data_IF_448184542894
#
_entry.id   IF_448184542894
#
_cell.length_a   1.000
_cell.length_b   1.000
_cell.length_c   1.000
_cell.angle_alpha   90.00
_cell.angle_beta   90.00
_cell.angle_gamma   90.00
#
_symmetry.space_group_name_H-M   'P 1'
#
loop_
_entity.id
_entity.type
_entity.pdbx_description
1 polymer ?
2 polymer ?
3 water ?
#
# COMPACT_ATOMS: atom_id res chain seq x y z
N UNK A 1 5.90 -20.38 -25.60
CA UNK A 1 4.93 -20.21 -24.50
C UNK A 1 4.08 -18.99 -24.79
N UNK A 2 3.42 -18.47 -23.78
CA UNK A 2 2.46 -17.36 -23.96
C UNK A 2 1.88 -17.02 -22.59
N UNK A 3 1.23 -15.86 -22.58
CA UNK A 3 0.56 -15.28 -21.43
C UNK A 3 -0.95 -15.55 -21.58
N UNK A 4 -1.71 -14.50 -21.42
CA UNK A 4 -3.12 -14.41 -21.81
C UNK A 4 -3.25 -12.95 -22.30
N UNK A 5 -4.12 -12.73 -23.25
CA UNK A 5 -4.21 -11.38 -23.82
C UNK A 5 -5.43 -10.60 -23.33
N UNK A 6 -5.10 -9.60 -22.53
CA UNK A 6 -6.02 -8.51 -22.16
C UNK A 6 -5.43 -7.26 -22.87
N UNK A 7 -6.26 -6.25 -22.99
CA UNK A 7 -5.81 -4.93 -23.48
C UNK A 7 -5.66 -3.99 -22.29
N UNK A 8 -4.55 -3.26 -22.25
CA UNK A 8 -4.25 -2.40 -21.10
C UNK A 8 -4.89 -1.05 -21.06
N UNK A 9 -6.22 -0.90 -21.02
CA UNK A 9 -6.79 0.46 -20.98
C UNK A 9 -8.21 0.74 -20.60
N UNK A 10 -9.02 -0.20 -20.27
CA UNK A 10 -10.47 -0.09 -20.03
C UNK A 10 -10.91 1.14 -19.26
N UNK A 11 -11.14 2.20 -20.05
CA UNK A 11 -11.62 3.49 -19.54
C UNK A 11 -13.15 3.50 -19.71
N UNK A 12 -13.79 4.07 -18.71
CA UNK A 12 -15.22 4.37 -18.74
C UNK A 12 -15.48 5.64 -17.91
N UNK A 13 -16.71 6.10 -18.00
CA UNK A 13 -17.21 7.14 -17.08
C UNK A 13 -18.23 6.57 -16.11
N UNK A 14 -18.31 7.24 -14.95
CA UNK A 14 -19.15 6.80 -13.83
C UNK A 14 -20.57 6.55 -14.32
N UNK A 15 -21.23 5.64 -13.61
CA UNK A 15 -22.64 5.32 -14.00
C UNK A 15 -22.57 4.32 -15.16
N UNK A 16 -21.73 4.65 -16.12
CA UNK A 16 -21.56 3.81 -17.33
C UNK A 16 -20.98 2.46 -16.90
N UNK A 17 -20.08 1.91 -17.73
CA UNK A 17 -19.47 0.62 -17.46
C UNK A 17 -18.37 0.28 -18.47
N UNK A 18 -17.69 -0.82 -18.13
CA UNK A 18 -16.57 -1.28 -19.01
C UNK A 18 -16.60 -2.78 -19.17
N UNK A 19 -15.91 -3.21 -20.21
CA UNK A 19 -16.00 -4.60 -20.72
C UNK A 19 -14.66 -5.14 -21.15
N UNK A 20 -13.90 -5.72 -20.25
CA UNK A 20 -12.54 -6.20 -20.45
C UNK A 20 -12.43 -7.60 -21.04
N UNK A 21 -11.56 -7.74 -22.04
CA UNK A 21 -11.28 -9.01 -22.73
C UNK A 21 -10.09 -9.74 -22.11
N UNK A 22 -10.21 -11.06 -22.08
CA UNK A 22 -9.10 -11.96 -21.69
C UNK A 22 -9.17 -13.16 -22.65
N UNK A 23 -8.30 -13.11 -23.65
CA UNK A 23 -8.25 -14.13 -24.72
C UNK A 23 -7.12 -15.13 -24.43
N UNK A 24 -7.50 -16.39 -24.49
CA UNK A 24 -6.62 -17.53 -24.23
C UNK A 24 -6.48 -18.40 -25.47
N UNK A 25 -6.37 -19.70 -25.24
CA UNK A 25 -6.40 -20.73 -26.28
C UNK A 25 -7.12 -21.98 -25.75
N UNK A 26 -7.39 -22.87 -26.69
CA UNK A 26 -8.14 -24.11 -26.37
C UNK A 26 -7.08 -25.07 -25.79
N UNK A 27 -6.66 -24.66 -24.62
CA UNK A 27 -5.54 -25.27 -23.88
C UNK A 27 -5.56 -24.69 -22.45
N UNK A 28 -6.27 -23.56 -22.38
CA UNK A 28 -6.47 -22.88 -21.06
C UNK A 28 -7.91 -22.40 -20.94
N UNK A 29 -8.23 -21.22 -21.41
CA UNK A 29 -9.59 -20.68 -21.34
C UNK A 29 -10.63 -21.52 -22.08
N UNK A 30 -10.20 -22.09 -23.19
CA UNK A 30 -11.06 -22.98 -24.00
C UNK A 30 -10.81 -24.43 -23.61
N UNK A 31 -11.76 -24.97 -22.88
CA UNK A 31 -11.78 -26.42 -22.57
C UNK A 31 -12.11 -26.59 -21.09
N UNK A 32 -11.39 -25.81 -20.32
CA UNK A 32 -11.66 -25.72 -18.86
C UNK A 32 -12.48 -24.45 -18.67
N UNK A 33 -13.28 -24.41 -17.62
CA UNK A 33 -14.12 -23.25 -17.31
C UNK A 33 -13.47 -22.30 -16.30
N UNK A 34 -12.45 -22.79 -15.63
CA UNK A 34 -11.75 -22.05 -14.58
C UNK A 34 -10.95 -20.86 -15.12
N UNK A 35 -11.68 -19.77 -15.30
CA UNK A 35 -11.21 -18.43 -15.59
C UNK A 35 -11.65 -17.54 -14.40
N UNK A 36 -10.65 -16.87 -13.86
CA UNK A 36 -10.78 -15.98 -12.72
C UNK A 36 -10.30 -14.57 -13.10
N UNK A 37 -10.86 -13.60 -12.42
CA UNK A 37 -10.65 -12.18 -12.59
C UNK A 37 -10.23 -11.53 -11.27
N UNK A 38 -8.99 -11.09 -11.24
CA UNK A 38 -8.41 -10.42 -10.08
C UNK A 38 -8.64 -8.91 -10.23
N UNK A 39 -8.86 -8.35 -9.07
CA UNK A 39 -8.96 -6.86 -8.96
C UNK A 39 -7.71 -6.54 -8.13
N UNK A 40 -6.96 -5.55 -8.52
CA UNK A 40 -5.73 -5.22 -7.81
C UNK A 40 -5.51 -3.71 -7.81
N UNK A 41 -5.22 -3.30 -6.58
CA UNK A 41 -4.84 -1.90 -6.32
C UNK A 41 -3.33 -1.82 -6.26
N UNK A 42 -2.83 -0.63 -6.61
CA UNK A 42 -1.39 -0.42 -6.80
C UNK A 42 -0.59 -1.16 -5.73
N UNK A 43 0.09 -2.19 -6.24
CA UNK A 43 1.16 -2.88 -5.48
C UNK A 43 0.62 -3.07 -4.04
N UNK A 44 -0.47 -3.78 -4.10
CA UNK A 44 -1.31 -4.04 -2.86
C UNK A 44 -1.77 -5.47 -3.11
N UNK A 45 -2.58 -6.02 -2.23
CA UNK A 45 -3.18 -7.35 -2.55
C UNK A 45 -3.98 -7.17 -3.84
N UNK A 46 -4.00 -8.26 -4.57
CA UNK A 46 -5.09 -8.50 -5.55
C UNK A 46 -6.09 -9.37 -4.78
N UNK A 47 -7.23 -9.59 -5.38
CA UNK A 47 -8.14 -10.65 -4.89
C UNK A 47 -9.03 -11.14 -6.03
N UNK A 48 -9.55 -12.33 -5.76
CA UNK A 48 -10.49 -12.98 -6.70
C UNK A 48 -11.75 -12.15 -6.63
N UNK A 49 -12.20 -11.67 -7.78
CA UNK A 49 -13.55 -11.11 -7.87
C UNK A 49 -14.45 -12.02 -8.69
N UNK A 50 -13.92 -12.60 -9.75
CA UNK A 50 -14.60 -13.64 -10.54
C UNK A 50 -13.71 -14.89 -10.54
N UNK A 51 -14.28 -16.09 -10.51
CA UNK A 51 -13.44 -17.29 -10.35
C UNK A 51 -13.76 -18.47 -11.25
N UNK A 52 -15.00 -18.87 -11.30
CA UNK A 52 -15.39 -19.98 -12.23
C UNK A 52 -16.17 -19.31 -13.34
N UNK A 53 -15.40 -18.88 -14.34
CA UNK A 53 -15.86 -18.07 -15.46
C UNK A 53 -16.69 -16.87 -15.04
N UNK A 54 -17.83 -17.08 -14.41
CA UNK A 54 -18.59 -16.04 -13.72
C UNK A 54 -19.39 -16.66 -12.55
N UNK A 55 -19.32 -15.95 -11.45
CA UNK A 55 -19.98 -16.23 -10.19
C UNK A 55 -19.60 -15.16 -9.14
N UNK A 56 -20.51 -14.93 -8.23
CA UNK A 56 -20.30 -13.97 -7.14
C UNK A 56 -19.54 -14.64 -5.98
N UNK A 57 -18.45 -13.98 -5.64
CA UNK A 57 -17.83 -14.13 -4.29
C UNK A 57 -18.62 -13.20 -3.37
N UNK A 58 -18.69 -13.60 -2.11
CA UNK A 58 -19.54 -12.88 -1.16
C UNK A 58 -18.70 -11.98 -0.26
N UNK A 59 -18.74 -10.74 -0.70
CA UNK A 59 -17.95 -9.62 -0.10
C UNK A 59 -17.33 -8.96 -1.36
N UNK A 60 -17.65 -9.67 -2.48
CA UNK A 60 -17.35 -8.96 -3.75
C UNK A 60 -18.70 -8.35 -4.16
N UNK A 61 -18.63 -7.06 -4.51
CA UNK A 61 -19.84 -6.31 -4.81
C UNK A 61 -20.58 -6.83 -6.01
N UNK A 62 -21.87 -6.74 -5.89
CA UNK A 62 -22.95 -7.03 -6.80
C UNK A 62 -22.87 -6.75 -8.27
N UNK A 63 -21.82 -6.21 -8.89
CA UNK A 63 -21.87 -5.94 -10.33
C UNK A 63 -20.66 -6.07 -11.21
N UNK A 64 -19.61 -6.74 -10.76
CA UNK A 64 -18.51 -7.19 -11.64
C UNK A 64 -19.03 -8.54 -12.17
N UNK A 65 -18.92 -8.67 -13.48
CA UNK A 65 -19.53 -9.86 -14.12
C UNK A 65 -18.56 -10.49 -15.09
N UNK A 66 -18.61 -11.81 -15.18
CA UNK A 66 -17.80 -12.58 -16.12
C UNK A 66 -18.63 -13.30 -17.18
N UNK A 67 -18.05 -13.37 -18.36
CA UNK A 67 -18.60 -13.96 -19.57
C UNK A 67 -17.54 -14.90 -20.14
N UNK A 68 -18.00 -16.01 -20.70
CA UNK A 68 -17.13 -16.81 -21.59
C UNK A 68 -17.80 -16.87 -22.97
N UNK A 69 -16.93 -16.86 -23.94
CA UNK A 69 -17.24 -16.89 -25.37
C UNK A 69 -15.99 -17.44 -26.08
N UNK A 70 -15.85 -18.76 -25.97
CA UNK A 70 -14.86 -19.52 -26.71
C UNK A 70 -13.46 -19.58 -26.15
N UNK A 71 -12.57 -18.80 -26.76
CA UNK A 71 -11.16 -18.75 -26.31
C UNK A 71 -11.14 -17.55 -25.34
N UNK A 72 -12.35 -16.92 -25.30
CA UNK A 72 -12.37 -15.60 -24.62
C UNK A 72 -13.30 -15.49 -23.45
N UNK A 73 -12.70 -14.99 -22.38
CA UNK A 73 -13.39 -14.64 -21.14
C UNK A 73 -13.48 -13.10 -21.16
N UNK A 74 -14.51 -12.59 -20.52
CA UNK A 74 -14.75 -11.15 -20.46
C UNK A 74 -15.32 -10.77 -19.09
N UNK A 75 -14.79 -9.67 -18.59
CA UNK A 75 -15.33 -9.06 -17.35
C UNK A 75 -16.08 -7.81 -17.83
N UNK A 76 -17.30 -7.63 -17.35
CA UNK A 76 -18.03 -6.37 -17.56
C UNK A 76 -18.47 -5.85 -16.19
N UNK A 77 -17.80 -4.74 -15.87
CA UNK A 77 -18.00 -4.06 -14.57
C UNK A 77 -19.03 -2.96 -14.86
N UNK A 78 -20.25 -3.25 -14.37
CA UNK A 78 -21.37 -2.35 -14.70
C UNK A 78 -21.72 -1.36 -13.61
N UNK A 79 -21.70 -0.10 -14.00
CA UNK A 79 -22.23 1.01 -13.20
C UNK A 79 -21.21 2.05 -12.80
N UNK A 80 -19.96 1.75 -13.03
CA UNK A 80 -18.76 2.44 -12.65
C UNK A 80 -18.73 3.48 -11.53
N UNK A 81 -18.10 3.11 -10.40
CA UNK A 81 -17.76 3.97 -9.28
C UNK A 81 -16.23 4.13 -9.09
N UNK A 82 -15.77 5.35 -8.95
CA UNK A 82 -14.42 5.82 -8.75
C UNK A 82 -13.30 4.81 -8.53
N UNK A 83 -13.50 4.13 -7.42
CA UNK A 83 -12.59 3.17 -6.83
C UNK A 83 -12.27 2.02 -7.75
N UNK A 84 -13.13 1.75 -8.71
CA UNK A 84 -12.95 0.64 -9.66
C UNK A 84 -11.64 0.83 -10.44
N UNK A 85 -11.07 2.05 -10.30
CA UNK A 85 -9.69 2.19 -10.88
C UNK A 85 -8.85 1.11 -10.21
N UNK A 86 -8.24 0.28 -11.03
CA UNK A 86 -7.40 -0.83 -10.54
C UNK A 86 -6.53 -1.38 -11.66
N UNK A 87 -6.12 -2.62 -11.50
CA UNK A 87 -5.53 -3.49 -12.50
C UNK A 87 -6.26 -4.85 -12.38
N UNK A 88 -6.90 -5.27 -13.44
CA UNK A 88 -7.66 -6.54 -13.42
C UNK A 88 -6.95 -7.58 -14.28
N UNK A 89 -6.47 -8.61 -13.56
CA UNK A 89 -5.78 -9.71 -14.31
C UNK A 89 -6.73 -10.89 -14.40
N UNK A 90 -6.61 -11.69 -15.45
CA UNK A 90 -7.34 -12.97 -15.54
C UNK A 90 -6.34 -14.11 -15.24
N UNK A 91 -6.92 -15.24 -14.92
CA UNK A 91 -6.18 -16.50 -14.73
C UNK A 91 -7.02 -17.60 -15.40
N UNK A 92 -6.32 -18.50 -16.07
CA UNK A 92 -6.95 -19.63 -16.77
C UNK A 92 -6.18 -20.92 -16.48
N UNK A 93 -6.97 -21.87 -15.99
CA UNK A 93 -6.37 -23.20 -15.68
C UNK A 93 -5.79 -23.71 -17.00
N UNK A 94 -4.54 -24.12 -16.93
CA UNK A 94 -3.91 -24.89 -18.04
C UNK A 94 -4.14 -26.33 -17.58
N UNK A 95 -3.25 -27.24 -17.86
CA UNK A 95 -3.49 -28.63 -17.40
C UNK A 95 -2.63 -28.90 -16.16
N UNK A 96 -1.87 -29.96 -16.32
CA UNK A 96 -0.85 -30.46 -15.42
C UNK A 96 -0.42 -29.43 -14.40
N UNK A 97 -1.31 -29.25 -13.44
CA UNK A 97 -1.36 -28.34 -12.35
C UNK A 97 -0.94 -26.90 -12.49
N UNK A 98 -1.09 -26.27 -13.66
CA UNK A 98 -0.53 -24.93 -13.90
C UNK A 98 -1.58 -23.90 -14.30
N UNK A 99 -1.57 -22.75 -13.61
CA UNK A 99 -2.47 -21.63 -13.89
C UNK A 99 -1.72 -20.51 -14.63
N UNK A 100 -2.31 -20.05 -15.73
CA UNK A 100 -1.66 -18.94 -16.48
C UNK A 100 -2.47 -17.65 -16.43
N UNK A 101 -1.74 -16.52 -16.44
CA UNK A 101 -2.30 -15.19 -16.17
C UNK A 101 -2.32 -14.28 -17.39
N UNK A 102 -2.97 -13.11 -17.21
CA UNK A 102 -3.08 -12.11 -18.27
C UNK A 102 -2.12 -10.94 -18.19
N UNK A 103 -2.10 -10.17 -19.28
CA UNK A 103 -1.39 -8.90 -19.40
C UNK A 103 -1.99 -7.87 -18.44
N UNK A 104 -3.28 -8.03 -18.22
CA UNK A 104 -3.99 -7.24 -17.20
C UNK A 104 -4.49 -5.96 -17.87
N UNK A 105 -5.42 -5.33 -17.16
CA UNK A 105 -6.01 -4.10 -17.70
C UNK A 105 -5.94 -3.07 -16.58
N UNK A 106 -5.50 -1.88 -16.97
CA UNK A 106 -5.59 -0.73 -16.06
C UNK A 106 -6.96 -0.12 -16.39
N UNK A 107 -7.71 0.01 -15.28
CA UNK A 107 -9.09 0.55 -15.46
C UNK A 107 -9.12 1.98 -14.93
N UNK A 108 -9.75 2.81 -15.77
CA UNK A 108 -9.81 4.25 -15.45
C UNK A 108 -11.25 4.74 -15.56
N UNK A 109 -11.57 5.52 -14.54
CA UNK A 109 -12.88 6.19 -14.47
C UNK A 109 -12.60 7.64 -14.91
N UNK A 110 -13.67 8.20 -15.39
CA UNK A 110 -13.68 9.60 -15.86
C UNK A 110 -14.89 10.27 -15.22
N UNK A 111 -14.84 11.59 -15.14
CA UNK A 111 -15.93 12.36 -14.55
C UNK A 111 -15.89 12.38 -13.04
N UNK A 112 -14.76 11.97 -12.47
CA UNK A 112 -14.51 12.00 -11.03
C UNK A 112 -14.10 13.45 -10.69
N UNK A 113 -14.90 14.02 -9.82
CA UNK A 113 -14.68 15.38 -9.34
C UNK A 113 -13.24 15.59 -8.92
N UNK A 114 -12.73 16.78 -9.27
CA UNK A 114 -11.37 17.17 -8.87
C UNK A 114 -11.43 17.93 -7.55
N UNK A 115 -10.45 17.68 -6.71
CA UNK A 115 -10.35 18.25 -5.38
C UNK A 115 -9.02 19.00 -5.23
N UNK A 116 -9.17 20.15 -4.63
CA UNK A 116 -8.05 20.98 -4.12
C UNK A 116 -7.80 20.49 -2.69
N UNK A 117 -6.53 20.33 -2.34
CA UNK A 117 -6.10 19.62 -1.15
C UNK A 117 -6.45 20.29 0.17
N UNK A 118 -6.57 19.43 1.19
CA UNK A 118 -6.58 19.91 2.58
C UNK A 118 -5.09 19.95 2.97
N UNK A 119 -4.62 21.08 3.41
CA UNK A 119 -3.21 21.24 3.80
C UNK A 119 -3.07 21.47 5.30
N UNK A 120 -2.55 20.48 6.00
CA UNK A 120 -2.30 20.59 7.44
C UNK A 120 -0.82 20.63 7.81
N UNK A 121 -0.38 21.76 8.34
CA UNK A 121 0.99 21.96 8.81
C UNK A 121 1.18 21.52 10.26
N UNK A 122 2.23 20.76 10.52
CA UNK A 122 2.56 20.25 11.86
C UNK A 122 3.95 20.73 12.30
N UNK A 123 3.94 21.55 13.34
CA UNK A 123 5.15 22.00 14.03
C UNK A 123 5.83 20.92 14.84
N UNK A 124 7.15 21.06 15.01
CA UNK A 124 7.98 20.13 15.76
C UNK A 124 7.51 19.89 17.18
N UNK A 125 7.16 18.64 17.44
CA UNK A 125 6.65 18.23 18.75
C UNK A 125 7.69 18.35 19.87
N UNK A 126 7.15 18.70 21.03
CA UNK A 126 7.78 18.72 22.33
C UNK A 126 8.93 17.75 22.49
N UNK A 127 8.65 16.45 22.37
CA UNK A 127 9.72 15.44 22.52
C UNK A 127 10.75 15.59 21.40
N UNK A 128 10.30 15.80 20.18
CA UNK A 128 11.22 16.01 19.05
C UNK A 128 12.32 16.98 19.49
N UNK A 129 11.80 18.02 20.15
CA UNK A 129 12.61 19.08 20.74
C UNK A 129 13.45 18.60 21.91
N UNK A 130 12.89 17.77 22.77
CA UNK A 130 13.60 17.24 23.94
C UNK A 130 14.82 16.42 23.51
N UNK A 131 14.65 15.77 22.37
CA UNK A 131 15.68 14.95 21.73
C UNK A 131 16.65 15.87 20.98
N UNK A 132 16.11 17.05 20.66
CA UNK A 132 16.90 18.15 20.09
C UNK A 132 16.91 18.21 18.58
N UNK A 133 15.92 17.63 17.95
CA UNK A 133 15.74 17.70 16.48
C UNK A 133 14.41 18.38 16.20
N UNK A 134 14.26 19.06 15.07
CA UNK A 134 12.94 19.61 14.69
C UNK A 134 12.54 19.19 13.29
N UNK A 135 11.25 18.84 13.12
CA UNK A 135 10.71 18.48 11.82
C UNK A 135 9.32 19.11 11.62
N UNK A 136 9.10 19.50 10.38
CA UNK A 136 7.84 20.11 9.94
C UNK A 136 7.22 19.21 8.87
N UNK A 137 6.04 18.70 9.17
CA UNK A 137 5.27 17.87 8.24
C UNK A 137 4.13 18.72 7.68
N UNK A 138 4.19 18.96 6.39
CA UNK A 138 3.04 19.50 5.65
C UNK A 138 2.29 18.27 5.11
N UNK A 139 1.09 18.06 5.63
CA UNK A 139 0.23 16.98 5.16
C UNK A 139 -0.75 17.52 4.10
N UNK A 140 -0.40 17.16 2.87
CA UNK A 140 -1.17 17.55 1.68
C UNK A 140 -2.09 16.36 1.36
N UNK A 141 -3.34 16.49 1.75
CA UNK A 141 -4.28 15.37 1.64
C UNK A 141 -5.44 15.73 0.70
N UNK A 142 -6.23 14.71 0.45
CA UNK A 142 -7.50 14.73 -0.21
C UNK A 142 -7.62 15.40 -1.56
N UNK A 143 -6.55 15.43 -2.33
CA UNK A 143 -6.53 16.10 -3.64
C UNK A 143 -6.85 15.08 -4.73
N UNK A 144 -7.15 15.67 -5.88
CA UNK A 144 -7.47 14.91 -7.11
C UNK A 144 -7.51 15.92 -8.26
N UNK A 145 -6.80 15.68 -9.35
CA UNK A 145 -5.87 14.60 -9.57
C UNK A 145 -4.65 14.67 -8.67
N UNK A 146 -3.64 13.90 -9.04
CA UNK A 146 -2.44 13.68 -8.27
C UNK A 146 -1.25 14.49 -8.71
N UNK A 147 -1.48 15.67 -9.27
CA UNK A 147 -0.40 16.65 -9.46
C UNK A 147 -0.63 17.79 -8.45
N UNK A 148 0.44 18.01 -7.72
CA UNK A 148 0.48 19.01 -6.62
C UNK A 148 1.96 19.28 -6.40
N UNK A 149 2.35 20.54 -6.31
CA UNK A 149 3.76 20.79 -5.90
C UNK A 149 3.79 21.29 -4.47
N UNK A 150 5.00 21.30 -3.90
CA UNK A 150 5.25 21.80 -2.56
C UNK A 150 6.49 22.71 -2.55
N UNK A 151 6.37 23.74 -1.73
CA UNK A 151 7.43 24.71 -1.43
C UNK A 151 7.39 24.99 0.08
N UNK A 152 8.56 25.22 0.61
CA UNK A 152 8.75 25.63 2.01
C UNK A 152 9.37 27.02 2.03
N UNK A 153 9.26 27.64 3.20
CA UNK A 153 9.79 29.05 3.24
C UNK A 153 10.44 29.37 4.56
N UNK A 154 11.61 29.99 4.41
CA UNK A 154 12.50 30.43 5.45
C UNK A 154 11.84 31.52 6.31
N UNK A 155 11.26 32.45 5.59
CA UNK A 155 10.73 33.72 6.11
C UNK A 155 10.59 34.60 4.84
N UNK A 156 9.44 34.45 4.20
CA UNK A 156 9.24 35.12 2.88
C UNK A 156 10.16 34.36 1.91
N UNK A 157 11.42 34.64 2.05
CA UNK A 157 12.52 33.96 1.31
C UNK A 157 12.38 32.46 1.46
N UNK A 158 12.82 31.71 0.43
CA UNK A 158 12.47 30.30 0.29
C UNK A 158 13.39 29.29 0.97
N UNK A 159 12.86 28.06 1.04
CA UNK A 159 13.60 26.91 1.62
C UNK A 159 13.64 25.84 0.52
N UNK A 160 14.74 25.80 -0.19
CA UNK A 160 14.91 24.78 -1.26
C UNK A 160 15.92 23.76 -0.76
N UNK A 161 15.93 23.58 0.56
CA UNK A 161 16.90 22.70 1.23
C UNK A 161 16.33 22.18 2.55
N UNK A 162 16.57 20.91 2.82
CA UNK A 162 16.12 20.25 4.04
C UNK A 162 14.87 19.40 3.80
N UNK A 163 14.21 19.72 2.69
CA UNK A 163 12.91 19.17 2.37
C UNK A 163 12.97 17.83 1.64
N UNK A 164 12.23 16.88 2.22
CA UNK A 164 11.89 15.63 1.53
C UNK A 164 10.37 15.62 1.39
N UNK A 165 9.92 15.36 0.17
CA UNK A 165 8.46 15.42 -0.11
C UNK A 165 8.01 14.22 -0.89
N UNK A 166 7.31 13.34 -0.18
CA UNK A 166 6.79 12.09 -0.77
C UNK A 166 5.79 12.51 -1.83
N UNK A 167 5.72 11.69 -2.86
CA UNK A 167 4.83 12.02 -4.00
C UNK A 167 3.70 10.99 -4.11
N UNK A 168 2.57 11.44 -4.66
CA UNK A 168 1.25 11.16 -4.15
C UNK A 168 0.55 9.84 -4.12
N UNK A 169 0.36 9.26 -2.94
CA UNK A 169 -0.44 8.01 -2.81
C UNK A 169 -1.92 8.22 -3.03
N UNK A 170 -2.67 7.13 -2.98
CA UNK A 170 -4.11 7.09 -3.26
C UNK A 170 -4.77 6.48 -2.01
N UNK A 171 -5.92 6.99 -1.62
CA UNK A 171 -6.52 6.56 -0.35
C UNK A 171 -7.91 5.98 -0.51
N UNK A 172 -8.43 5.53 0.64
CA UNK A 172 -9.70 4.84 0.78
C UNK A 172 -10.84 5.47 0.01
N UNK A 173 -10.68 6.70 -0.45
CA UNK A 173 -11.76 7.38 -1.18
C UNK A 173 -11.36 7.71 -2.61
N UNK A 174 -10.38 7.03 -3.14
CA UNK A 174 -9.91 7.27 -4.54
C UNK A 174 -9.55 8.73 -4.72
N UNK A 175 -9.07 9.34 -3.64
CA UNK A 175 -8.46 10.67 -3.64
C UNK A 175 -7.01 10.51 -3.18
N UNK A 176 -6.11 11.32 -3.70
CA UNK A 176 -4.68 11.26 -3.40
C UNK A 176 -4.20 12.06 -2.18
N UNK A 177 -3.08 11.55 -1.64
CA UNK A 177 -2.47 12.08 -0.42
C UNK A 177 -0.95 11.99 -0.44
N UNK A 178 -0.34 13.12 -0.12
CA UNK A 178 1.09 13.37 -0.12
C UNK A 178 1.53 14.18 1.10
N UNK A 179 2.83 14.15 1.37
CA UNK A 179 3.41 14.92 2.49
C UNK A 179 4.78 15.48 2.13
N UNK A 180 5.13 16.56 2.82
CA UNK A 180 6.45 17.21 2.67
C UNK A 180 7.01 17.58 4.05
N UNK A 181 8.32 17.47 4.16
CA UNK A 181 8.98 17.73 5.43
C UNK A 181 10.25 18.55 5.31
N UNK A 182 10.29 19.53 6.22
CA UNK A 182 11.53 20.33 6.46
C UNK A 182 12.09 19.77 7.78
N UNK A 183 13.29 19.30 7.67
CA UNK A 183 14.06 18.79 8.82
C UNK A 183 15.01 19.94 9.18
N UNK A 184 14.85 20.48 10.37
CA UNK A 184 15.75 21.55 10.81
C UNK A 184 16.11 21.40 12.29
N UNK A 185 17.25 22.00 12.63
CA UNK A 185 17.65 22.18 14.03
C UNK A 185 16.73 23.20 14.69
N UNK A 186 16.42 22.93 15.95
CA UNK A 186 15.54 23.80 16.75
C UNK A 186 16.13 25.19 16.84
N UNK A 187 17.46 25.26 16.74
CA UNK A 187 18.12 26.57 16.49
C UNK A 187 17.28 27.26 15.41
N UNK A 188 17.44 26.75 14.20
CA UNK A 188 16.73 27.23 13.02
C UNK A 188 15.28 27.54 13.38
N UNK A 189 14.68 26.63 14.12
CA UNK A 189 13.25 26.73 14.46
C UNK A 189 12.91 28.01 15.23
N UNK A 190 13.58 28.16 16.36
CA UNK A 190 13.34 29.30 17.26
C UNK A 190 13.95 30.57 16.72
N UNK A 191 14.85 30.48 15.75
CA UNK A 191 15.35 31.66 15.04
C UNK A 191 14.30 32.39 14.22
N UNK A 192 13.49 31.73 13.41
CA UNK A 192 12.61 32.37 12.42
C UNK A 192 11.26 32.82 12.92
N UNK A 193 10.61 33.71 12.16
CA UNK A 193 9.31 34.28 12.55
C UNK A 193 8.18 33.28 12.26
N UNK A 194 8.43 32.51 11.22
CA UNK A 194 7.49 31.49 10.74
C UNK A 194 8.12 30.76 9.55
N UNK A 195 7.64 29.54 9.38
CA UNK A 195 8.03 28.65 8.29
C UNK A 195 6.75 28.34 7.52
N UNK A 196 6.82 28.53 6.20
CA UNK A 196 5.56 28.13 5.45
C UNK A 196 5.67 26.82 4.70
N UNK A 197 4.49 26.31 4.33
CA UNK A 197 4.26 25.22 3.41
C UNK A 197 3.25 25.69 2.34
N UNK A 198 3.77 25.91 1.16
CA UNK A 198 3.03 26.33 -0.03
C UNK A 198 2.73 25.09 -0.87
N UNK A 199 1.49 24.88 -1.23
CA UNK A 199 1.05 23.66 -1.95
C UNK A 199 0.21 24.02 -3.17
N UNK A 200 0.60 23.52 -4.35
CA UNK A 200 0.01 24.02 -5.60
C UNK A 200 -0.73 22.99 -6.42
N UNK A 201 -2.04 23.21 -6.62
CA UNK A 201 -2.89 22.20 -7.26
C UNK A 201 -3.87 22.71 -8.31
N UNK A 202 -3.73 22.23 -9.54
CA UNK A 202 -4.54 22.60 -10.70
C UNK A 202 -4.82 24.11 -10.67
N UNK A 203 -3.76 24.88 -10.43
CA UNK A 203 -3.82 26.32 -10.40
C UNK A 203 -4.20 26.93 -9.06
N UNK A 204 -4.86 26.18 -8.21
CA UNK A 204 -5.20 26.59 -6.85
C UNK A 204 -4.00 26.42 -5.90
N UNK A 205 -3.40 27.56 -5.57
CA UNK A 205 -2.30 27.61 -4.61
C UNK A 205 -2.93 27.74 -3.20
N UNK A 206 -2.25 27.09 -2.30
CA UNK A 206 -2.56 27.16 -0.87
C UNK A 206 -1.20 27.43 -0.18
N UNK A 207 -1.25 28.17 0.87
CA UNK A 207 -0.07 28.40 1.71
C UNK A 207 -0.57 28.29 3.14
N UNK A 208 0.14 27.48 3.89
CA UNK A 208 -0.07 27.40 5.36
C UNK A 208 1.22 27.86 6.00
N UNK A 209 1.11 28.58 7.10
CA UNK A 209 2.30 29.13 7.80
C UNK A 209 2.34 28.56 9.21
N UNK A 210 3.53 28.44 9.75
CA UNK A 210 3.68 28.03 11.16
C UNK A 210 4.68 28.93 11.87
N UNK A 211 4.24 29.40 13.03
CA UNK A 211 5.04 30.23 13.94
C UNK A 211 5.28 29.47 15.25
N UNK A 212 6.50 29.60 15.75
CA UNK A 212 6.85 29.12 17.09
C UNK A 212 5.87 29.69 18.10
N UNK A 213 4.89 28.88 18.44
CA UNK A 213 3.81 29.27 19.39
C UNK A 213 3.28 27.97 20.02
N UNK A 214 2.64 27.15 19.21
CA UNK A 214 2.52 25.72 19.33
C UNK A 214 1.64 24.99 20.31
N UNK A 215 1.85 25.08 21.60
CA UNK A 215 1.27 24.20 22.62
C UNK A 215 2.11 22.92 22.75
N UNK A 216 2.53 22.43 21.59
CA UNK A 216 3.69 21.50 21.55
C UNK A 216 4.97 22.36 21.70
N UNK B 1 -10.12 -12.09 3.47
CA UNK B 1 -9.78 -11.02 4.41
C UNK B 1 -8.26 -10.85 4.47
N UNK B 2 -7.86 -9.90 5.27
CA UNK B 2 -6.42 -9.60 5.47
C UNK B 2 -5.86 -10.60 6.47
N UNK B 3 -6.08 -11.89 6.23
CA UNK B 3 -5.88 -12.92 7.25
C UNK B 3 -4.62 -13.75 7.15
N UNK B 4 -3.65 -13.28 6.41
CA UNK B 4 -2.35 -13.93 6.22
C UNK B 4 -1.28 -12.84 6.29
N UNK B 5 -0.69 -12.76 7.46
CA UNK B 5 0.35 -11.79 7.75
C UNK B 5 1.62 -12.23 7.00
N UNK B 6 2.07 -11.30 6.20
CA UNK B 6 3.38 -11.42 5.52
C UNK B 6 4.22 -10.19 5.93
N UNK B 7 5.50 -10.41 6.11
CA UNK B 7 6.46 -9.33 6.37
C UNK B 7 6.36 -8.24 5.32
N UNK B 8 6.71 -7.01 5.75
CA UNK B 8 6.81 -5.87 4.85
C UNK B 8 7.93 -5.98 3.85
N UNK B 9 9.14 -6.28 4.29
CA UNK B 9 10.29 -6.38 3.38
C UNK B 9 11.31 -7.39 3.85
N UNK B 10 11.79 -8.11 2.85
CA UNK B 10 12.92 -9.04 2.98
C UNK B 10 13.93 -8.59 1.91
N UNK B 11 15.17 -8.85 2.22
CA UNK B 11 16.29 -8.34 1.43
C UNK B 11 17.52 -9.20 1.72
N UNK B 12 18.29 -9.30 0.65
CA UNK B 12 19.60 -10.00 0.74
C UNK B 12 20.47 -9.52 -0.42
N UNK B 13 21.71 -9.93 -0.35
CA UNK B 13 22.66 -9.70 -1.47
C UNK B 13 22.57 -10.91 -2.39
N UNK B 14 23.24 -10.79 -3.54
CA UNK B 14 23.28 -11.92 -4.48
C UNK B 14 23.94 -13.11 -3.76
N UNK B 15 23.14 -14.15 -3.57
CA UNK B 15 23.64 -15.33 -2.84
C UNK B 15 22.97 -15.63 -1.54
N UNK B 16 22.12 -14.74 -1.00
CA UNK B 16 21.49 -15.05 0.30
C UNK B 16 20.14 -15.72 0.23
N UNK B 17 19.90 -16.64 1.18
CA UNK B 17 18.70 -17.42 1.37
C UNK B 17 17.50 -16.71 2.01
N UNK B 18 16.70 -16.01 1.24
CA UNK B 18 15.61 -15.18 1.74
C UNK B 18 14.29 -15.87 2.02
N UNK B 19 14.01 -16.04 3.32
CA UNK B 19 12.81 -16.74 3.81
C UNK B 19 11.66 -15.78 4.03
N UNK B 20 10.47 -16.24 3.67
CA UNK B 20 9.29 -15.36 3.62
C UNK B 20 8.09 -16.11 4.18
N UNK B 21 7.30 -15.40 4.98
CA UNK B 21 6.25 -16.06 5.76
C UNK B 21 4.87 -15.51 5.43
N UNK B 22 3.98 -16.45 5.65
CA UNK B 22 2.51 -16.24 5.50
C UNK B 22 2.03 -16.94 6.77
N UNK B 23 1.70 -16.09 7.73
CA UNK B 23 1.25 -16.53 9.06
C UNK B 23 -0.26 -16.32 9.07
N UNK B 24 -0.98 -17.42 9.28
CA UNK B 24 -2.45 -17.30 9.06
C UNK B 24 -3.15 -17.12 10.39
N UNK B 25 -4.14 -16.21 10.40
CA UNK B 25 -4.93 -16.04 11.67
C UNK B 25 -5.80 -17.29 11.83
N UNK B 26 -5.90 -17.74 13.06
CA UNK B 26 -6.72 -18.84 13.54
C UNK B 26 -7.28 -19.79 12.51
N UNK B 27 -8.34 -19.43 11.84
CA UNK B 27 -9.11 -20.17 10.86
C UNK B 27 -8.62 -21.56 10.46
N UNK B 28 -8.47 -21.85 9.16
CA UNK B 28 -8.28 -23.26 8.73
C UNK B 28 -6.81 -23.68 8.80
N UNK B 29 -6.39 -23.74 10.05
CA UNK B 29 -5.06 -24.21 10.45
C UNK B 29 -5.03 -25.73 10.29
N UNK B 30 -4.01 -26.18 9.58
CA UNK B 30 -3.93 -27.61 9.17
C UNK B 30 -5.26 -27.90 8.41
N UNK B 31 -5.70 -26.85 7.72
CA UNK B 31 -7.08 -26.80 7.21
C UNK B 31 -7.11 -26.32 5.78
N UNK B 32 -6.13 -25.52 5.42
CA UNK B 32 -5.78 -25.33 4.00
C UNK B 32 -4.27 -25.58 3.87
N UNK B 33 -4.06 -26.82 3.53
CA UNK B 33 -2.67 -27.35 3.32
C UNK B 33 -2.53 -27.14 1.80
N UNK B 34 -2.80 -25.88 1.47
CA UNK B 34 -3.12 -25.48 0.08
C UNK B 34 -2.86 -23.98 -0.03
N UNK B 35 -1.61 -23.65 0.17
CA UNK B 35 -1.11 -22.28 0.13
C UNK B 35 -0.33 -22.13 -1.19
N UNK B 36 -0.35 -20.91 -1.70
CA UNK B 36 0.32 -20.68 -3.00
C UNK B 36 1.11 -19.39 -2.98
N UNK B 37 2.38 -19.51 -3.33
CA UNK B 37 3.29 -18.35 -3.44
C UNK B 37 3.24 -17.81 -4.87
N UNK B 38 3.04 -16.51 -5.02
CA UNK B 38 2.99 -15.86 -6.31
C UNK B 38 3.89 -14.59 -6.30
N UNK B 39 4.62 -14.52 -7.39
CA UNK B 39 5.45 -13.36 -7.67
C UNK B 39 4.52 -12.29 -8.29
N UNK B 40 5.13 -11.15 -8.36
CA UNK B 40 4.74 -10.03 -9.24
C UNK B 40 6.12 -9.28 -9.35
N UNK B 41 6.60 -9.12 -10.54
CA UNK B 41 7.64 -8.09 -10.76
C UNK B 41 6.87 -6.81 -11.08
N UNK B 42 7.62 -5.72 -11.05
CA UNK B 42 7.03 -4.43 -11.47
C UNK B 42 6.51 -4.64 -12.91
N UNK B 43 5.30 -4.18 -13.10
CA UNK B 43 4.68 -4.16 -14.41
C UNK B 43 4.38 -5.51 -14.98
N UNK B 44 4.71 -6.60 -14.29
CA UNK B 44 4.31 -7.94 -14.87
C UNK B 44 2.98 -8.32 -14.24
N UNK B 45 2.72 -9.61 -14.13
CA UNK B 45 1.55 -10.12 -13.38
C UNK B 45 1.95 -11.38 -12.62
N UNK B 46 1.06 -11.82 -11.70
CA UNK B 46 1.46 -12.76 -10.66
C UNK B 46 1.78 -14.18 -11.07
N UNK B 47 3.05 -14.44 -11.34
CA UNK B 47 3.43 -15.86 -11.68
C UNK B 47 3.34 -16.64 -10.38
N UNK B 48 2.41 -17.56 -10.26
CA UNK B 48 2.37 -18.50 -9.12
C UNK B 48 3.60 -19.41 -9.19
N UNK B 49 4.47 -19.32 -8.21
CA UNK B 49 5.71 -20.09 -8.18
C UNK B 49 5.66 -21.24 -7.20
N UNK B 50 4.56 -21.38 -6.49
CA UNK B 50 4.32 -22.47 -5.54
C UNK B 50 2.80 -22.64 -5.40
N UNK B 51 2.37 -23.88 -5.49
CA UNK B 51 0.99 -24.29 -5.25
C UNK B 51 1.05 -25.42 -4.21
N UNK B 52 -0.11 -25.70 -3.65
CA UNK B 52 -0.28 -26.80 -2.68
C UNK B 52 0.96 -26.88 -1.78
N UNK B 53 1.11 -25.87 -0.95
CA UNK B 53 2.18 -25.80 0.06
C UNK B 53 3.60 -25.86 -0.46
N UNK B 54 4.07 -27.02 -0.86
CA UNK B 54 5.45 -27.19 -1.33
C UNK B 54 5.61 -27.39 -2.82
N UNK B 55 4.56 -27.35 -3.61
CA UNK B 55 4.67 -27.78 -5.01
C UNK B 55 5.04 -26.67 -5.98
N UNK B 56 6.08 -26.97 -6.76
CA UNK B 56 6.58 -26.04 -7.78
C UNK B 56 5.76 -26.23 -9.06
N UNK B 57 5.32 -25.10 -9.58
CA UNK B 57 4.67 -25.06 -10.90
C UNK B 57 5.73 -25.14 -12.00
N UNK B 58 5.26 -25.42 -13.19
CA UNK B 58 6.10 -25.77 -14.33
C UNK B 58 7.13 -24.69 -14.65
N UNK B 59 8.35 -25.04 -14.30
CA UNK B 59 9.54 -24.31 -14.71
C UNK B 59 10.03 -23.36 -13.63
N UNK B 60 9.47 -23.50 -12.44
CA UNK B 60 10.02 -22.72 -11.31
C UNK B 60 11.32 -23.42 -10.90
N UNK B 61 12.41 -22.69 -11.03
CA UNK B 61 13.72 -23.12 -10.53
C UNK B 61 13.74 -23.47 -9.05
N UNK B 62 14.21 -24.65 -8.79
CA UNK B 62 14.44 -25.35 -7.56
C UNK B 62 14.95 -24.58 -6.36
N UNK B 63 15.50 -23.43 -6.59
CA UNK B 63 16.00 -22.49 -5.58
C UNK B 63 14.82 -22.07 -4.69
N UNK B 64 13.72 -21.86 -5.40
CA UNK B 64 12.48 -21.39 -4.78
C UNK B 64 11.82 -22.52 -3.97
N UNK B 65 12.45 -22.79 -2.85
CA UNK B 65 11.99 -23.82 -1.90
C UNK B 65 10.68 -23.33 -1.31
N UNK B 66 10.00 -24.18 -0.56
CA UNK B 66 8.70 -23.85 0.03
C UNK B 66 8.34 -24.86 1.11
N UNK B 67 7.70 -24.35 2.15
CA UNK B 67 7.18 -25.25 3.22
C UNK B 67 6.16 -24.50 4.07
N UNK B 68 5.54 -25.23 4.98
CA UNK B 68 4.51 -24.64 5.88
C UNK B 68 4.63 -25.23 7.28
N UNK B 69 5.82 -25.14 7.80
CA UNK B 69 6.26 -25.64 9.10
C UNK B 69 5.20 -25.86 10.16
N UNK B 70 4.20 -25.03 10.18
CA UNK B 70 3.11 -24.99 11.20
C UNK B 70 2.49 -23.61 10.98
N UNK B 71 1.21 -23.48 10.91
CA UNK B 71 0.45 -22.25 10.69
C UNK B 71 1.12 -21.18 9.80
N UNK B 72 2.33 -21.49 9.42
CA UNK B 72 3.24 -20.59 8.77
C UNK B 72 3.86 -21.30 7.57
N UNK B 73 3.41 -20.71 6.47
CA UNK B 73 3.99 -20.96 5.15
C UNK B 73 5.30 -20.14 5.16
N UNK B 74 6.35 -20.73 4.68
CA UNK B 74 7.65 -20.10 4.51
C UNK B 74 8.29 -20.49 3.18
N UNK B 75 8.22 -19.54 2.26
CA UNK B 75 8.91 -19.62 0.97
C UNK B 75 10.40 -19.41 1.31
N UNK B 76 11.26 -19.95 0.45
CA UNK B 76 12.71 -19.72 0.75
C UNK B 76 13.43 -19.70 -0.59
N UNK B 77 13.95 -18.49 -0.88
CA UNK B 77 14.78 -18.42 -2.14
C UNK B 77 16.18 -18.71 -1.59
N UNK B 78 16.58 -19.93 -1.96
CA UNK B 78 17.84 -20.48 -1.42
C UNK B 78 19.05 -20.19 -2.27
N UNK B 79 19.01 -19.11 -3.02
CA UNK B 79 20.21 -18.56 -3.71
C UNK B 79 19.85 -17.33 -4.53
N UNK B 80 19.91 -16.15 -3.93
CA UNK B 80 19.45 -14.90 -4.50
C UNK B 80 20.15 -14.48 -5.79
N UNK B 81 19.37 -14.46 -6.86
CA UNK B 81 19.69 -13.85 -8.15
C UNK B 81 18.99 -12.49 -8.30
N UNK B 82 19.58 -11.57 -9.03
CA UNK B 82 19.11 -10.20 -9.21
C UNK B 82 17.62 -10.06 -9.51
N UNK B 83 17.18 -10.83 -10.48
CA UNK B 83 15.80 -10.91 -10.96
C UNK B 83 14.83 -11.45 -9.93
N UNK B 84 15.33 -11.85 -8.78
CA UNK B 84 14.46 -12.38 -7.71
C UNK B 84 13.71 -11.20 -7.07
N UNK B 85 14.34 -10.04 -7.22
CA UNK B 85 13.64 -8.81 -6.78
C UNK B 85 12.23 -8.80 -7.32
N UNK B 86 11.26 -8.78 -6.42
CA UNK B 86 9.83 -8.86 -6.77
C UNK B 86 8.98 -8.76 -5.52
N UNK B 87 7.67 -8.60 -5.73
CA UNK B 87 6.70 -8.74 -4.64
C UNK B 87 6.33 -10.27 -4.66
N UNK B 88 5.97 -10.68 -3.48
CA UNK B 88 5.58 -12.04 -3.17
C UNK B 88 4.31 -12.04 -2.34
N UNK B 89 3.29 -12.69 -2.87
CA UNK B 89 1.99 -12.78 -2.20
C UNK B 89 1.73 -14.27 -2.00
N UNK B 90 1.39 -14.64 -0.80
CA UNK B 90 0.91 -16.01 -0.54
C UNK B 90 -0.61 -15.96 -0.78
N UNK B 91 -1.21 -17.13 -0.68
CA UNK B 91 -2.64 -17.29 -0.93
C UNK B 91 -3.14 -18.55 -0.21
N UNK B 92 -4.42 -18.51 0.08
CA UNK B 92 -5.18 -19.62 0.65
C UNK B 92 -6.63 -19.55 0.13
N UNK B 93 -7.08 -20.67 -0.41
CA UNK B 93 -8.48 -20.93 -0.80
C UNK B 93 -9.23 -21.45 0.43
N UNK B 94 -9.88 -20.60 1.17
CA UNK B 94 -10.71 -21.06 2.32
C UNK B 94 -12.16 -21.13 1.94
N UNK B 95 -12.51 -22.18 1.18
CA UNK B 95 -13.86 -22.52 0.74
C UNK B 95 -14.49 -21.69 -0.35
N UNK B 96 -14.49 -22.20 -1.56
CA UNK B 96 -15.08 -21.70 -2.78
C UNK B 96 -15.23 -20.19 -2.91
N UNK B 97 -16.07 -19.59 -2.09
CA UNK B 97 -16.29 -18.15 -2.06
C UNK B 97 -15.10 -17.39 -1.46
N UNK B 98 -14.06 -18.09 -1.01
CA UNK B 98 -13.02 -17.41 -0.22
C UNK B 98 -11.59 -17.68 -0.66
N UNK B 99 -11.06 -16.73 -1.40
CA UNK B 99 -9.62 -16.76 -1.78
C UNK B 99 -8.99 -15.57 -1.03
N UNK B 100 -7.90 -15.86 -0.35
CA UNK B 100 -7.21 -14.87 0.49
C UNK B 100 -5.74 -14.84 0.03
N UNK B 101 -5.24 -13.63 -0.02
CA UNK B 101 -3.83 -13.38 -0.38
C UNK B 101 -3.18 -12.83 0.89
N UNK B 102 -1.89 -13.07 0.98
CA UNK B 102 -1.17 -12.58 2.22
C UNK B 102 -1.11 -11.07 2.00
N UNK B 103 -0.55 -10.38 2.96
CA UNK B 103 -0.39 -8.91 2.78
C UNK B 103 0.63 -8.55 1.74
N UNK B 104 1.61 -9.39 1.50
CA UNK B 104 2.64 -9.14 0.47
C UNK B 104 3.99 -8.86 1.10
N UNK B 105 5.01 -9.45 0.52
CA UNK B 105 6.41 -9.27 0.93
C UNK B 105 7.18 -8.76 -0.30
N UNK B 106 7.96 -7.73 -0.10
CA UNK B 106 8.84 -7.18 -1.15
C UNK B 106 10.24 -7.75 -0.90
N UNK B 107 10.81 -8.36 -1.94
CA UNK B 107 12.21 -8.81 -1.88
C UNK B 107 13.10 -7.79 -2.59
N UNK B 108 14.03 -7.25 -1.82
CA UNK B 108 15.05 -6.36 -2.40
C UNK B 108 16.41 -7.03 -2.34
N UNK B 109 17.18 -6.81 -3.39
CA UNK B 109 18.62 -7.20 -3.39
C UNK B 109 19.38 -5.95 -2.93
N UNK B 110 20.07 -6.07 -1.82
CA UNK B 110 20.73 -5.00 -1.10
C UNK B 110 21.61 -4.10 -1.94
N UNK B 111 21.15 -2.88 -2.16
CA UNK B 111 21.86 -1.92 -3.00
C UNK B 111 22.47 -0.79 -2.19
N UNK B 112 22.02 -0.65 -0.98
CA UNK B 112 22.53 0.33 0.01
C UNK B 112 22.66 -0.49 1.30
N UNK B 113 23.27 0.08 2.31
CA UNK B 113 23.22 -0.51 3.68
C UNK B 113 21.77 -0.43 4.14
N UNK B 114 21.35 -1.42 4.91
CA UNK B 114 20.02 -1.45 5.55
C UNK B 114 19.88 -0.29 6.53
N UNK B 115 18.69 0.30 6.60
CA UNK B 115 18.54 1.54 7.40
C UNK B 115 17.13 1.66 7.94
N UNK B 116 17.00 1.37 9.22
CA UNK B 116 15.71 1.34 9.93
C UNK B 116 15.09 2.73 10.01
N UNK B 117 13.76 2.74 10.02
CA UNK B 117 12.98 3.97 9.92
C UNK B 117 13.10 4.84 11.16
N UNK B 118 13.00 6.16 10.96
CA UNK B 118 12.87 7.07 12.15
C UNK B 118 11.41 7.48 12.26
N UNK B 119 10.70 6.81 13.16
CA UNK B 119 9.25 7.03 13.37
C UNK B 119 9.14 8.32 14.20
N UNK B 120 8.39 9.24 13.66
CA UNK B 120 8.20 10.56 14.32
C UNK B 120 6.72 10.90 14.27
N UNK B 121 6.12 11.12 15.41
CA UNK B 121 4.65 11.26 15.48
C UNK B 121 4.26 12.70 15.78
N UNK B 122 3.40 13.28 14.95
CA UNK B 122 2.91 14.65 15.21
C UNK B 122 1.46 14.70 15.69
N UNK B 123 1.24 15.49 16.74
CA UNK B 123 -0.06 15.66 17.39
C UNK B 123 -0.82 16.87 16.87
N UNK B 124 -2.15 16.72 16.89
CA UNK B 124 -3.06 17.74 16.34
C UNK B 124 -2.52 19.12 16.68
N UNK B 125 -2.37 19.94 15.66
CA UNK B 125 -1.93 21.33 15.81
C UNK B 125 -2.91 22.07 16.72
N UNK B 126 -2.33 22.97 17.50
CA UNK B 126 -3.14 23.86 18.36
C UNK B 126 -4.27 24.44 17.49
N UNK B 127 -3.80 25.21 16.52
CA UNK B 127 -4.72 25.94 15.63
C UNK B 127 -5.76 25.00 15.08
N UNK B 128 -5.32 23.84 14.67
CA UNK B 128 -6.19 22.87 13.94
C UNK B 128 -7.38 22.54 14.81
N UNK B 129 -7.04 22.44 16.11
CA UNK B 129 -8.10 22.18 17.12
C UNK B 129 -8.96 23.43 17.27
N UNK B 130 -8.34 24.58 17.03
CA UNK B 130 -9.11 25.86 17.11
C UNK B 130 -10.22 25.82 16.04
N UNK B 131 -9.92 25.00 15.05
CA UNK B 131 -10.81 24.86 13.88
C UNK B 131 -11.65 23.59 14.02
N UNK B 132 -11.49 22.95 15.17
CA UNK B 132 -12.33 21.77 15.51
C UNK B 132 -11.96 20.53 14.73
N UNK B 133 -10.71 20.42 14.32
CA UNK B 133 -10.18 19.25 13.61
C UNK B 133 -9.16 18.48 14.46
N UNK B 134 -9.12 17.14 14.29
CA UNK B 134 -7.99 16.41 14.96
C UNK B 134 -7.33 15.47 13.97
N UNK B 135 -6.05 15.70 13.70
CA UNK B 135 -5.28 14.86 12.78
C UNK B 135 -3.90 14.64 13.38
N UNK B 136 -3.50 13.37 13.39
CA UNK B 136 -2.12 13.00 13.74
C UNK B 136 -1.46 12.52 12.43
N UNK B 137 -0.15 12.66 12.38
CA UNK B 137 0.63 12.14 11.24
C UNK B 137 1.90 11.48 11.77
N UNK B 138 1.93 10.16 11.55
CA UNK B 138 3.14 9.35 11.78
C UNK B 138 3.98 9.54 10.53
N UNK B 139 5.18 10.02 10.73
CA UNK B 139 6.17 10.21 9.64
C UNK B 139 7.19 9.09 9.85
N UNK B 140 7.59 8.52 8.73
CA UNK B 140 8.53 7.36 8.76
C UNK B 140 9.60 7.70 7.72
N UNK B 141 10.83 7.91 8.23
CA UNK B 141 11.85 8.32 7.21
C UNK B 141 13.09 7.46 7.18
N UNK B 142 13.85 7.67 6.10
CA UNK B 142 15.25 7.26 5.98
C UNK B 142 15.47 5.75 6.10
N UNK B 143 14.53 4.98 5.57
CA UNK B 143 14.60 3.52 5.58
C UNK B 143 15.02 2.92 4.24
N UNK B 144 15.63 1.75 4.39
CA UNK B 144 16.03 0.87 3.28
C UNK B 144 16.01 -0.58 3.79
N UNK B 145 15.40 -1.50 3.06
CA UNK B 145 14.63 -1.27 1.84
C UNK B 145 13.27 -0.67 2.13
N UNK B 146 12.69 -0.04 1.13
CA UNK B 146 11.49 0.77 1.28
C UNK B 146 10.17 0.03 1.16
N UNK B 147 9.81 -0.64 2.23
CA UNK B 147 8.59 -1.49 2.30
C UNK B 147 8.39 -1.74 3.81
N UNK B 148 7.36 -1.09 4.30
CA UNK B 148 7.23 -0.87 5.76
C UNK B 148 5.79 -1.10 6.19
N UNK B 149 5.60 -1.70 7.36
CA UNK B 149 4.24 -1.78 7.91
C UNK B 149 4.01 -0.59 8.87
N UNK B 150 2.76 -0.25 9.00
CA UNK B 150 2.24 0.76 9.91
C UNK B 150 1.01 0.14 10.62
N UNK B 151 0.94 0.38 11.91
CA UNK B 151 -0.23 0.00 12.73
C UNK B 151 -0.47 1.18 13.69
N UNK B 152 -1.70 1.50 13.97
CA UNK B 152 -2.03 2.54 14.96
C UNK B 152 -2.73 1.94 16.17
N UNK B 153 -2.57 2.65 17.30
CA UNK B 153 -3.24 2.25 18.54
C UNK B 153 -3.87 3.44 19.28
N UNK B 154 -5.09 3.22 19.76
CA UNK B 154 -5.89 4.21 20.47
C UNK B 154 -5.82 4.07 21.98
N UNK B 155 -5.37 2.96 22.48
CA UNK B 155 -4.97 2.77 23.89
C UNK B 155 -4.45 1.30 23.96
N UNK B 156 -3.68 1.00 22.94
CA UNK B 156 -3.19 -0.37 22.72
C UNK B 156 -4.19 -1.12 21.84
N UNK B 157 -5.01 -0.35 21.16
CA UNK B 157 -6.11 -0.88 20.33
C UNK B 157 -5.87 -0.39 18.90
N UNK B 158 -5.59 -1.34 18.04
CA UNK B 158 -5.55 -1.10 16.60
C UNK B 158 -6.65 -0.11 16.26
N UNK B 159 -6.22 1.04 15.76
CA UNK B 159 -7.22 2.04 15.27
C UNK B 159 -7.31 1.69 13.78
N UNK B 160 -8.42 1.03 13.52
CA UNK B 160 -8.69 0.35 12.26
C UNK B 160 -9.29 1.29 11.23
N UNK B 161 -9.53 2.53 11.65
CA UNK B 161 -10.44 3.41 10.92
C UNK B 161 -10.12 4.89 10.95
N UNK B 162 -9.81 5.40 9.76
CA UNK B 162 -9.44 6.80 9.55
C UNK B 162 -7.97 6.89 9.14
N UNK B 163 -7.35 5.73 9.06
CA UNK B 163 -5.91 5.59 8.80
C UNK B 163 -5.63 5.76 7.30
N UNK B 164 -4.50 6.42 7.01
CA UNK B 164 -4.13 6.60 5.57
C UNK B 164 -2.63 6.68 5.41
N UNK B 165 -2.04 5.50 5.44
CA UNK B 165 -0.64 5.25 5.08
C UNK B 165 -0.44 5.61 3.61
N UNK B 166 0.74 6.05 3.27
CA UNK B 166 1.02 6.42 1.84
C UNK B 166 1.90 5.38 1.24
N UNK B 167 2.79 5.65 0.32
CA UNK B 167 3.71 4.65 -0.23
C UNK B 167 5.12 5.22 -0.29
N UNK B 168 6.08 4.34 0.01
CA UNK B 168 7.49 4.74 0.08
C UNK B 168 7.87 5.57 -1.11
N UNK B 169 8.65 6.62 -0.85
CA UNK B 169 9.21 7.44 -1.94
C UNK B 169 10.71 7.56 -1.74
N UNK B 170 11.37 7.75 -2.85
CA UNK B 170 12.84 7.93 -2.88
C UNK B 170 13.02 9.38 -2.40
N UNK B 171 13.87 9.51 -1.41
CA UNK B 171 14.33 10.82 -0.93
C UNK B 171 15.67 11.06 -1.66
N UNK B 172 16.06 12.30 -1.78
CA UNK B 172 17.29 12.63 -2.51
C UNK B 172 18.52 11.92 -1.95
N UNK B 173 18.42 11.37 -0.76
CA UNK B 173 19.53 10.64 -0.11
C UNK B 173 19.44 9.16 -0.50
N UNK B 174 18.51 8.91 -1.41
CA UNK B 174 18.35 7.58 -2.02
C UNK B 174 17.75 6.60 -1.02
N UNK B 175 17.24 7.09 0.09
CA UNK B 175 16.53 6.26 1.07
C UNK B 175 15.03 6.60 0.98
N UNK B 176 14.19 5.72 1.48
CA UNK B 176 12.75 5.88 1.38
C UNK B 176 12.14 6.68 2.52
N UNK B 177 10.85 6.99 2.32
CA UNK B 177 10.06 7.78 3.27
C UNK B 177 8.56 7.57 3.00
N UNK B 178 7.84 7.35 4.09
CA UNK B 178 6.38 7.21 4.08
C UNK B 178 5.76 8.00 5.26
N UNK B 179 4.43 7.96 5.30
CA UNK B 179 3.65 8.65 6.32
C UNK B 179 2.21 8.12 6.34
N UNK B 180 1.74 7.97 7.57
CA UNK B 180 0.36 7.53 7.84
C UNK B 180 -0.32 8.71 8.57
N UNK B 181 -1.47 9.11 8.05
CA UNK B 181 -2.24 10.12 8.84
C UNK B 181 -3.40 9.42 9.54
N UNK B 182 -4.02 10.18 10.43
CA UNK B 182 -5.20 9.73 11.17
C UNK B 182 -6.12 10.92 11.51
N UNK B 183 -7.27 10.92 10.86
CA UNK B 183 -8.31 11.93 11.02
C UNK B 183 -9.29 11.50 12.11
N UNK B 184 -9.55 12.44 13.00
CA UNK B 184 -10.26 12.26 14.26
C UNK B 184 -11.14 13.48 14.56
N UNK B 185 -12.06 13.23 15.49
CA UNK B 185 -12.87 14.28 16.11
C UNK B 185 -12.30 14.64 17.49
N UNK B 186 -12.21 15.93 17.76
CA UNK B 186 -11.61 16.48 18.98
C UNK B 186 -11.93 15.69 20.23
N UNK B 187 -13.21 15.39 20.37
CA UNK B 187 -13.76 14.72 21.56
C UNK B 187 -13.16 13.34 21.74
N UNK B 188 -13.05 12.63 20.64
CA UNK B 188 -12.41 11.31 20.58
C UNK B 188 -10.91 11.39 20.87
N UNK B 189 -10.38 12.56 20.51
CA UNK B 189 -8.92 12.78 20.74
C UNK B 189 -8.73 12.86 22.24
N UNK B 190 -9.41 13.82 22.88
CA UNK B 190 -9.35 13.89 24.37
C UNK B 190 -9.77 12.57 25.02
N UNK B 191 -10.87 11.99 24.58
CA UNK B 191 -11.47 10.79 25.15
C UNK B 191 -10.62 9.53 25.09
N UNK B 192 -9.41 9.64 24.58
CA UNK B 192 -8.43 8.54 24.64
C UNK B 192 -7.24 9.05 25.45
N UNK B 193 -6.65 8.16 26.23
CA UNK B 193 -5.53 8.53 27.10
C UNK B 193 -4.24 8.67 26.30
N UNK B 194 -4.03 7.77 25.35
CA UNK B 194 -2.85 7.80 24.46
C UNK B 194 -3.22 7.34 23.04
N UNK B 195 -2.35 7.58 22.10
CA UNK B 195 -2.36 7.17 20.72
C UNK B 195 -0.91 6.83 20.31
N UNK B 196 -0.70 5.64 19.81
CA UNK B 196 0.62 5.25 19.30
C UNK B 196 0.62 4.89 17.80
N UNK B 197 1.81 4.92 17.23
CA UNK B 197 2.11 4.61 15.85
C UNK B 197 3.29 3.63 15.74
N UNK B 198 3.01 2.41 15.33
CA UNK B 198 3.99 1.30 15.32
C UNK B 198 4.30 0.94 13.87
N UNK B 199 5.56 0.97 13.49
CA UNK B 199 6.05 0.78 12.13
C UNK B 199 7.04 -0.39 12.08
N UNK B 200 6.54 -1.48 11.50
CA UNK B 200 7.30 -2.73 11.37
C UNK B 200 8.24 -2.69 10.17
N UNK B 201 9.46 -3.17 10.37
CA UNK B 201 10.45 -3.21 9.29
C UNK B 201 11.62 -4.14 9.55
N UNK B 202 11.50 -5.31 8.93
CA UNK B 202 12.58 -6.27 8.78
C UNK B 202 13.21 -6.62 10.12
N UNK B 203 12.33 -6.96 11.05
CA UNK B 203 12.76 -7.51 12.36
C UNK B 203 12.56 -6.41 13.41
N UNK B 204 13.03 -5.23 13.01
CA UNK B 204 12.92 -4.06 13.91
C UNK B 204 11.51 -3.51 13.84
N UNK B 205 11.01 -3.10 14.99
CA UNK B 205 9.69 -2.46 15.11
C UNK B 205 9.80 -1.21 15.98
N UNK B 206 9.26 -0.12 15.44
CA UNK B 206 9.31 1.16 16.22
C UNK B 206 7.89 1.55 16.53
N UNK B 207 7.61 1.87 17.79
CA UNK B 207 6.31 2.37 18.21
C UNK B 207 6.47 3.69 18.98
N UNK B 208 5.77 4.71 18.49
CA UNK B 208 5.83 6.04 19.14
C UNK B 208 4.50 6.36 19.78
N UNK B 209 4.54 6.72 21.05
CA UNK B 209 3.33 6.98 21.85
C UNK B 209 3.09 8.46 22.08
N UNK B 210 1.84 8.84 21.96
CA UNK B 210 1.34 10.22 22.04
C UNK B 210 0.10 10.33 22.94
N UNK B 211 -0.10 11.50 23.52
CA UNK B 211 -1.26 11.74 24.41
C UNK B 211 -1.78 13.15 24.26
N UNK B 212 -3.05 13.33 24.59
CA UNK B 212 -3.66 14.67 24.75
C UNK B 212 -3.06 15.46 25.91
N UNK B 213 -2.69 16.68 25.59
CA UNK B 213 -2.25 17.73 26.53
C UNK B 213 -2.70 19.06 25.91
N UNK B 214 -2.52 20.20 26.57
CA UNK B 214 -3.43 21.31 26.25
C UNK B 214 -2.99 22.67 25.79
N UNK B 215 -2.69 23.60 26.69
CA UNK B 215 -2.81 25.06 26.38
C UNK B 215 -4.37 25.24 26.51
N UNK B 216 -4.98 24.73 25.45
CA UNK B 216 -6.42 24.78 25.21
C UNK B 216 -6.70 23.99 23.92
C UNK C 1 -7.25 -21.27 -7.34
N UNK C 2 -6.44 -22.16 -7.91
CA UNK C 2 -5.94 -23.28 -7.09
C UNK C 2 -6.54 -24.59 -7.61
N UNK C 3 -7.88 -24.58 -7.57
CA UNK C 3 -8.65 -25.82 -7.82
C UNK C 3 -8.53 -26.22 -9.29
N UNK C 4 -8.71 -27.57 -9.52
CA UNK C 4 -7.63 -28.15 -10.45
C UNK C 4 -6.39 -28.21 -9.52
N UNK C 5 -5.18 -28.17 -9.95
#
# INVERSE_FOLDING_TARGET
>A
PSALTQPPSASGSLGQSVTISCTGTSSDVGGYNYVSWYQQHAGKAPKVIIYEVNKRPSGVPDRFSGSKSGNTASLTVSGLQAEDEADYYCSSYEGSDNFVFGTGTKVTVLGQPKANPTVTLFPPSSEELQANKATLVCLISDFYPGAVTVAWKADGSPVKAGVETTKPSKQSNNKYAASSYLSLTPEQWKSHRSYSCQVTHEGSTVEKTVAPTECS
>B
PSALTQPPSASGSLGQSVTISCTGTSSDVGGYNYVSWYQQHAGKAPKVIIYEVNKRPSGVPDRFSGSKSGNTASLTVSGLQAEDEADYYCSSYEGSDNFVFGTGTKVTVLGQPKANPTVTLFPPSSEELQANKATLVCLISDFYPGAVTVAWKADGSPVKAGVETTKPSKQSNNKYAASSYLSLTPEQWKSHRSYSCQVTHEGSTVEKTVAPTECS
>C
XEHPX
#
